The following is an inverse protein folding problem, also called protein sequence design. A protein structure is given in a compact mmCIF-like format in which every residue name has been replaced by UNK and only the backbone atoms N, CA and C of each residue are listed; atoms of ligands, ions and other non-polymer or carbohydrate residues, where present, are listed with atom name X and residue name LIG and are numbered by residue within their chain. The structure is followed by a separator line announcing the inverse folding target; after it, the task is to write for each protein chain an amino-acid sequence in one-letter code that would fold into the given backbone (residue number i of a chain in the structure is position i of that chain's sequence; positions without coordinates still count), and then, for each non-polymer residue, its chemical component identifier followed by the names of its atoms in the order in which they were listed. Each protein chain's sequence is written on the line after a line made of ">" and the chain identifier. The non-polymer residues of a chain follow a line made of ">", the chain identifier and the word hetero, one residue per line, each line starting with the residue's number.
data_IF_221067990322
#
_entry.id   IF_221067990322
#
_cell.length_a   1.000
_cell.length_b   1.000
_cell.length_c   1.000
_cell.angle_alpha   90.00
_cell.angle_beta   90.00
_cell.angle_gamma   90.00
#
_symmetry.space_group_name_H-M   'P 1'
#
loop_
_entity.id
_entity.type
_entity.pdbx_description
1 polymer ?
#
# COMPACT_ATOMS: atom_id res chain seq x y z
N UNK A 1 -8.77 -3.60 23.99
CA UNK A 1 -8.68 -3.31 25.23
C UNK A 1 -9.71 -4.14 26.63
N UNK A 2 -11.23 -4.77 25.75
CA UNK A 2 -12.04 -5.65 26.43
C UNK A 2 -11.37 -6.98 26.01
N UNK A 3 -11.22 -7.86 25.29
CA UNK A 3 -10.43 -9.10 24.92
C UNK A 3 -9.52 -9.29 25.67
N UNK A 4 -8.63 -8.47 26.34
CA UNK A 4 -7.55 -8.20 27.58
C UNK A 4 -8.41 -8.45 28.46
N UNK A 5 -9.28 -7.71 29.33
CA UNK A 5 -10.23 -7.32 30.58
C UNK A 5 -10.94 -8.79 30.50
N UNK A 6 -11.17 -9.52 29.64
CA UNK A 6 -12.12 -10.41 29.73
C UNK A 6 -11.21 -11.79 29.47
N UNK A 7 -10.06 -12.07 29.34
CA UNK A 7 -8.89 -12.86 29.59
C UNK A 7 -8.29 -12.72 31.16
N UNK A 8 -8.41 -11.68 31.80
CA UNK A 8 -8.13 -11.57 33.40
C UNK A 8 -6.90 -10.79 33.02
N UNK A 9 -5.85 -9.33 32.51
CA UNK A 9 -5.03 -9.12 32.48
C UNK A 9 -5.88 -7.61 32.73
N UNK A 10 -5.17 -7.33 33.91
CA UNK A 10 -5.37 -6.13 34.97
C UNK A 10 -5.08 -4.85 34.47
N UNK A 11 -4.94 -3.86 34.88
CA UNK A 11 -4.87 -2.49 33.90
C UNK A 11 -3.44 -1.90 33.30
N UNK A 12 -2.76 -2.37 34.56
CA UNK A 12 -1.17 -1.89 34.31
C UNK A 12 -0.52 -3.06 33.07
N UNK A 13 -1.18 -4.24 33.17
CA UNK A 13 -0.39 -4.95 32.48
C UNK A 13 -1.27 -5.17 31.10
N UNK A 14 -2.63 -4.37 30.88
CA UNK A 14 -3.18 -3.89 29.15
C UNK A 14 -2.91 -2.95 28.80
N UNK A 15 -2.47 -1.69 29.20
CA UNK A 15 -1.47 -0.46 29.15
C UNK A 15 -0.26 -1.26 28.59
N UNK A 16 0.59 -2.00 29.17
CA UNK A 16 1.97 -2.44 28.97
C UNK A 16 1.82 -2.97 27.39
N UNK A 17 0.77 -4.32 27.16
CA UNK A 17 0.40 -4.80 25.99
C UNK A 17 -0.34 -3.88 25.03
N UNK A 18 -1.19 -2.62 25.34
CA UNK A 18 -1.24 -1.75 24.38
C UNK A 18 0.09 -0.91 23.67
N UNK A 19 1.05 -0.38 24.97
CA UNK A 19 2.03 0.22 24.59
C UNK A 19 2.53 -0.48 23.81
N UNK A 20 3.70 -1.38 24.15
CA UNK A 20 4.01 -2.61 23.36
C UNK A 20 3.62 -2.51 21.69
N UNK A 21 2.24 -3.24 21.69
CA UNK A 21 1.72 -3.12 20.47
C UNK A 21 1.16 -1.66 19.06
N UNK A 22 1.29 -0.64 19.88
CA UNK A 22 1.11 0.41 19.25
C UNK A 22 1.83 1.61 19.33
N UNK A 23 2.94 1.64 20.09
CA UNK A 23 3.92 2.33 20.96
C UNK A 23 3.83 3.73 21.79
N UNK A 24 4.70 4.34 21.97
CA UNK A 24 4.25 5.28 22.59
C UNK A 24 4.51 7.16 21.91
N UNK A 25 5.01 6.86 20.81
CA UNK A 25 4.73 8.22 19.94
C UNK A 25 5.61 9.35 20.01
N UNK A 26 6.76 8.78 21.07
CA UNK A 26 7.62 9.74 21.72
C UNK A 26 9.09 9.14 22.11
N UNK A 27 9.84 10.40 21.95
CA UNK A 27 11.15 9.78 22.45
C UNK A 27 11.52 9.76 24.08
N UNK A 28 10.26 10.10 24.52
CA UNK A 28 10.49 10.22 25.99
C UNK A 28 10.70 8.98 26.72
N UNK A 29 11.68 8.44 27.40
CA UNK A 29 11.59 7.47 28.22
C UNK A 29 12.09 6.49 27.33
N UNK A 30 12.56 6.71 25.92
CA UNK A 30 12.51 5.67 25.18
C UNK A 30 14.26 5.15 25.22
N UNK A 31 14.25 3.40 25.61
CA UNK A 31 15.52 2.77 25.64
C UNK A 31 16.64 3.46 24.38
N UNK A 32 17.55 3.56 24.25
CA UNK A 32 18.60 3.47 23.53
C UNK A 32 18.74 5.03 22.36
N UNK A 33 17.58 5.25 21.92
CA UNK A 33 17.45 6.52 21.14
C UNK A 33 16.31 6.99 21.82
N UNK A 34 16.90 8.35 22.86
CA UNK A 34 16.44 9.45 23.00
C UNK A 34 17.01 10.35 23.03
N UNK A 35 16.06 11.93 23.36
CA UNK A 35 17.09 13.06 23.56
C UNK A 35 18.47 13.28 23.98
N UNK A 36 19.12 12.51 25.11
CA UNK A 36 20.35 12.57 25.36
C UNK A 36 20.96 12.09 24.41
N UNK A 37 21.43 11.12 24.00
CA UNK A 37 21.72 10.02 22.94
C UNK A 37 21.66 11.16 22.06
N UNK A 38 20.64 11.68 21.57
CA UNK A 38 20.33 12.71 20.31
C UNK A 38 21.26 13.65 20.18
N UNK A 39 21.16 14.73 21.67
CA UNK A 39 22.14 15.61 21.41
C UNK A 39 23.45 15.68 21.67
N UNK A 40 23.92 14.03 21.68
CA UNK A 40 25.21 14.32 21.51
C UNK A 40 25.93 13.85 20.35
N UNK A 41 24.72 13.59 19.45
CA UNK A 41 24.83 13.70 18.16
C UNK A 41 24.32 14.90 17.53
N UNK A 42 24.29 15.91 17.92
CA UNK A 42 24.16 17.50 17.27
C UNK A 42 22.57 17.97 17.34
N UNK A 43 21.84 17.16 17.63
CA UNK A 43 20.36 17.22 18.11
C UNK A 43 20.04 18.35 18.76
N UNK A 44 19.11 19.61 18.21
CA UNK A 44 18.78 20.63 19.17
C UNK A 44 17.18 21.12 19.50
N UNK A 45 17.30 21.77 20.15
CA UNK A 45 15.08 21.53 20.64
C UNK A 45 14.29 22.10 19.43
N UNK A 46 15.11 22.53 18.26
CA UNK A 46 14.41 22.54 16.78
C UNK A 46 13.38 21.31 16.61
N UNK A 47 15.23 20.57 16.32
CA UNK A 47 14.97 18.66 15.66
C UNK A 47 13.89 17.98 16.38
N UNK A 48 13.79 18.11 18.02
CA UNK A 48 13.17 17.77 18.83
C UNK A 48 11.78 17.91 18.42
N UNK A 49 11.63 19.52 18.12
CA UNK A 49 10.23 19.57 18.09
C UNK A 49 9.13 19.14 16.70
N UNK A 50 10.15 19.21 15.70
CA UNK A 50 9.71 18.45 14.83
C UNK A 50 9.25 16.65 14.61
N UNK A 51 10.27 16.47 15.17
CA UNK A 51 10.41 14.54 15.82
C UNK A 51 9.25 14.20 16.63
N UNK A 52 9.17 14.98 17.60
CA UNK A 52 7.31 14.76 18.71
C UNK A 52 6.20 14.72 17.57
N UNK A 53 6.50 16.02 16.61
CA UNK A 53 5.01 16.35 15.73
C UNK A 53 4.73 15.00 14.91
N UNK A 54 5.88 14.30 14.38
CA UNK A 54 5.93 13.43 13.13
C UNK A 54 6.14 12.08 14.00
N UNK A 55 6.33 11.61 15.16
CA UNK A 55 6.69 10.53 15.55
C UNK A 55 5.32 9.80 16.24
N UNK A 56 4.28 10.59 15.97
CA UNK A 56 2.73 10.82 16.76
C UNK A 56 1.94 9.44 15.50
N UNK A 57 2.67 9.38 14.56
CA UNK A 57 2.00 9.10 12.82
C UNK A 57 2.81 7.97 12.73
N UNK A 58 4.12 7.67 13.27
CA UNK A 58 5.35 7.06 12.36
C UNK A 58 4.89 5.59 12.48
N UNK A 59 5.11 4.91 11.45
CA UNK A 59 5.30 3.58 11.15
C UNK A 59 6.57 2.94 11.64
N UNK A 60 7.51 3.62 10.97
CA UNK A 60 8.64 3.65 11.16
C UNK A 60 9.92 4.56 11.76
N UNK A 61 10.51 4.39 12.50
CA UNK A 61 11.13 5.68 13.29
C UNK A 61 12.33 6.23 11.84
N UNK A 62 12.64 5.06 11.04
CA UNK A 62 13.55 5.94 9.85
C UNK A 62 13.01 6.37 8.82
N UNK A 63 11.36 6.64 8.63
CA UNK A 63 10.71 7.50 7.76
C UNK A 63 10.84 8.82 8.32
N UNK A 64 10.69 8.88 10.03
CA UNK A 64 11.21 10.10 10.25
C UNK A 64 12.48 10.90 10.54
N UNK A 65 13.37 10.08 10.86
CA UNK A 65 14.54 10.24 10.42
C UNK A 65 15.15 10.48 8.85
N UNK A 66 15.06 11.40 8.60
CA UNK A 66 15.23 11.71 6.71
C UNK A 66 15.51 13.34 6.69
N UNK A 67 15.92 14.03 5.49
CA UNK A 67 16.43 15.57 4.98
C UNK A 67 15.07 16.31 5.06
N UNK A 68 13.91 15.49 4.63
CA UNK A 68 12.51 15.97 5.02
C UNK A 68 12.54 17.06 5.85
N UNK A 69 12.03 15.93 6.80
CA UNK A 69 11.96 16.50 8.24
C UNK A 69 12.93 17.40 9.40
N UNK A 70 14.54 17.50 8.85
CA UNK A 70 15.45 18.10 9.79
C UNK A 70 15.92 19.10 8.62
N UNK A 71 15.58 19.06 7.15
CA UNK A 71 16.02 20.28 6.20
C UNK A 71 17.64 19.85 6.02
N UNK A 72 17.77 20.36 4.39
CA UNK A 72 19.28 19.99 4.02
C UNK A 72 20.12 20.47 4.80
N UNK A 73 20.38 21.90 5.53
CA UNK A 73 21.05 22.50 6.00
C UNK A 73 21.75 22.01 7.53
N UNK A 74 20.63 21.69 8.31
CA UNK A 74 21.21 20.52 9.24
C UNK A 74 21.83 19.23 8.88
N UNK A 75 21.14 18.39 7.84
CA UNK A 75 22.25 17.30 7.33
C UNK A 75 23.60 17.40 7.09
N UNK A 76 23.26 18.75 6.33
CA UNK A 76 24.87 18.82 5.43
C UNK A 76 25.72 19.28 6.71
N UNK A 77 25.26 20.41 7.66
CA UNK A 77 26.31 21.42 8.27
C UNK A 77 26.52 20.65 9.78
N UNK A 78 25.74 19.94 10.01
CA UNK A 78 25.71 19.61 11.87
C UNK A 78 25.69 17.78 11.07
N UNK A 79 25.35 16.68 10.54
CA UNK A 79 24.93 15.70 10.72
C UNK A 79 26.66 15.40 9.68
N UNK A 80 26.88 16.27 8.54
CA UNK A 80 27.98 16.07 7.73
C UNK A 80 27.78 15.05 6.62
N UNK A 81 26.48 14.67 6.47
CA UNK A 81 26.25 13.93 5.26
C UNK A 81 26.19 14.54 3.57
N UNK A 82 27.17 13.70 2.82
CA UNK A 82 26.55 14.37 1.62
C UNK A 82 25.17 14.39 1.04
N UNK A 83 25.22 15.26 -0.11
CA UNK A 83 24.15 15.12 -1.10
C UNK A 83 23.81 13.52 -1.76
N UNK A 84 24.76 12.86 -1.89
CA UNK A 84 25.10 11.14 -2.44
C UNK A 84 24.29 10.52 -1.50
N UNK A 85 25.02 10.75 -0.03
CA UNK A 85 23.76 9.79 0.60
C UNK A 85 22.32 10.22 0.74
N UNK A 86 21.93 11.55 1.33
CA UNK A 86 20.83 12.18 1.37
C UNK A 86 19.72 11.64 0.12
N UNK A 87 20.75 11.64 -0.99
CA UNK A 87 19.56 11.06 -2.09
C UNK A 87 19.39 9.64 -2.19
N UNK A 88 20.22 8.86 -1.44
CA UNK A 88 19.76 7.05 -1.91
C UNK A 88 19.18 6.47 -0.46
N UNK A 89 17.61 6.15 -1.87
CA UNK A 89 16.75 5.26 -1.07
C UNK A 89 17.07 4.69 0.13
N UNK A 90 17.98 3.88 -0.38
CA UNK A 90 18.69 2.86 1.19
C UNK A 90 19.21 4.00 2.14
N UNK A 91 19.00 4.67 1.82
CA UNK A 91 19.36 5.81 3.41
C UNK A 91 19.51 5.50 4.79
N UNK A 92 20.25 5.56 5.85
CA UNK A 92 19.66 4.87 7.25
C UNK A 92 19.95 6.15 8.04
N UNK A 93 19.92 7.02 8.25
CA UNK A 93 20.05 8.31 8.69
C UNK A 93 20.52 7.79 10.39
N UNK A 94 19.70 7.02 10.95
CA UNK A 94 20.01 6.31 12.47
C UNK A 94 21.43 6.12 12.36
N UNK A 95 21.77 4.54 11.10
CA UNK A 95 22.94 3.73 11.68
C UNK A 95 24.05 4.77 10.85
N UNK A 96 23.88 6.00 10.31
CA UNK A 96 25.09 6.56 9.64
C UNK A 96 25.29 8.00 10.59
N UNK A 97 24.54 8.15 11.96
CA UNK A 97 24.56 8.49 12.92
C UNK A 97 25.33 7.75 14.37
N UNK A 98 25.22 6.15 13.85
CA UNK A 98 25.98 5.41 14.82
C UNK A 98 25.49 4.90 15.73
N UNK A 99 24.04 4.68 15.63
CA UNK A 99 23.22 3.56 16.20
C UNK A 99 23.07 2.60 15.59
N UNK A 100 23.27 1.10 16.56
CA UNK A 100 23.10 -0.72 15.94
C UNK A 100 21.80 -0.14 15.17
N UNK A 101 22.02 -1.43 14.56
CA UNK A 101 20.14 -1.96 13.96
C UNK A 101 19.56 -2.55 14.81
N UNK A 102 20.35 -3.35 15.89
CA UNK A 102 19.32 -3.49 17.36
C UNK A 102 19.13 -2.48 18.30
N UNK A 103 19.30 -1.37 18.32
CA UNK A 103 19.05 -0.07 19.22
C UNK A 103 17.63 0.69 18.20
N UNK A 104 18.11 0.77 16.89
CA UNK A 104 17.34 1.26 16.26
C UNK A 104 15.64 0.45 16.08
N UNK A 105 16.02 -1.19 16.39
CA UNK A 105 14.93 -1.97 16.50
C UNK A 105 13.92 -1.79 17.80
N UNK A 106 14.81 -1.60 18.76
CA UNK A 106 14.76 -1.23 20.15
C UNK A 106 13.57 -0.20 20.35
N UNK A 107 14.10 0.90 20.09
CA UNK A 107 13.68 2.35 19.73
C UNK A 107 12.59 2.43 18.85
N UNK A 108 12.44 1.66 17.93
CA UNK A 108 11.27 1.35 16.97
C UNK A 108 10.04 0.96 17.24
N UNK A 109 10.21 -0.57 18.27
CA UNK A 109 9.33 -0.90 18.80
C UNK A 109 8.54 0.01 20.08
N UNK A 110 9.73 0.84 20.48
CA UNK A 110 8.95 1.61 21.74
C UNK A 110 8.41 2.94 21.56
N UNK A 111 8.62 3.22 20.19
CA UNK A 111 8.16 4.61 19.77
C UNK A 111 6.73 4.19 18.51
N UNK A 112 7.35 3.45 18.09
CA UNK A 112 6.18 2.91 16.67
C UNK A 112 5.38 1.92 17.50
N UNK A 113 5.56 0.40 18.06
CA UNK A 113 4.77 -0.09 18.37
C UNK A 113 5.61 -1.31 17.50
N UNK A 114 5.29 -2.51 17.95
CA UNK A 114 5.49 -3.98 17.28
C UNK A 114 4.32 -4.17 16.31
N UNK A 115 3.53 -3.49 16.37
CA UNK A 115 2.43 -3.76 15.49
C UNK A 115 1.75 -5.41 15.03
N UNK A 116 2.12 -6.01 16.42
CA UNK A 116 1.61 -7.06 16.88
C UNK A 116 1.68 -7.29 18.46
N UNK A 117 0.76 -8.11 18.87
CA UNK A 117 1.00 -8.75 20.01
C UNK A 117 1.68 -9.73 20.60
N UNK A 118 2.53 -10.59 19.60
CA UNK A 118 3.63 -11.40 19.56
C UNK A 118 4.54 -10.93 20.27
N UNK A 119 5.61 -11.52 20.67
CA UNK A 119 6.81 -11.01 21.40
C UNK A 119 6.29 -9.86 23.26
N UNK A 120 5.19 -9.93 23.27
CA UNK A 120 4.94 -8.59 24.16
C UNK A 120 5.26 -9.87 25.78
N UNK A 121 6.16 -8.94 26.26
CA UNK A 121 6.04 -9.56 27.39
C UNK A 121 5.12 -10.18 28.39
N UNK A 122 3.80 -9.41 28.31
CA UNK A 122 2.65 -9.21 29.08
C UNK A 122 1.73 -10.31 28.98
N UNK A 123 1.86 -10.57 27.73
CA UNK A 123 0.72 -11.78 26.94
C UNK A 123 0.98 -12.94 26.94
N UNK A 124 0.49 -13.91 27.66
CA UNK A 124 0.58 -15.56 27.53
C UNK A 124 0.32 -15.74 26.24
N UNK A 125 0.87 -16.83 25.49
CA UNK A 125 0.71 -17.34 24.69
C UNK A 125 0.03 -18.43 24.42
N UNK A 126 -1.19 -18.77 25.34
CA UNK A 126 -2.10 -19.41 25.20
C UNK A 126 -3.48 -18.40 24.56
N UNK A 127 -3.12 -17.26 24.67
CA UNK A 127 -4.20 -16.44 24.46
C UNK A 127 -3.91 -15.92 22.92
N UNK A 128 -2.79 -15.42 22.74
CA UNK A 128 -3.35 -15.35 21.29
C UNK A 128 -3.11 -15.43 19.89
N UNK A 129 -3.57 -16.57 20.07
CA UNK A 129 -4.96 -16.91 19.12
C UNK A 129 -6.59 -16.42 19.31
N UNK A 130 -6.57 -15.37 20.24
CA UNK A 130 -7.85 -14.93 20.44
C UNK A 130 -7.60 -13.50 19.74
N UNK A 131 -6.18 -12.87 19.35
CA UNK A 131 -5.95 -11.55 18.77
C UNK A 131 -5.70 -11.99 17.47
N UNK A 132 -5.64 -13.40 16.41
CA UNK A 132 -5.02 -13.84 15.16
C UNK A 132 -6.09 -12.90 13.85
N UNK A 133 -5.21 -12.05 13.55
CA UNK A 133 -5.70 -11.40 12.00
C UNK A 133 -6.00 -12.21 10.74
N UNK A 134 -6.32 -11.75 10.00
CA UNK A 134 -6.29 -12.29 8.66
C UNK A 134 -5.11 -12.60 7.97
N UNK A 135 -4.61 -11.32 7.88
CA UNK A 135 -2.58 -11.25 7.87
C UNK A 135 -2.09 -11.31 8.55
N UNK A 136 -0.53 -11.62 8.92
CA UNK A 136 0.31 -11.23 9.36
C UNK A 136 0.42 -9.97 9.83
N UNK A 137 0.48 -9.47 11.17
CA UNK A 137 0.59 -8.63 11.70
C UNK A 137 2.71 -7.92 11.86
N UNK A 138 2.63 -6.82 11.84
CA UNK A 138 3.65 -6.47 12.36
C UNK A 138 4.79 -6.75 11.48
N UNK A 139 6.59 -6.28 12.20
CA UNK A 139 7.65 -6.95 11.64
C UNK A 139 7.63 -7.89 11.98
N UNK A 140 7.46 -8.46 12.72
CA UNK A 140 7.99 -9.85 13.65
C UNK A 140 6.91 -10.97 13.87
N UNK A 141 5.97 -10.39 13.36
CA UNK A 141 4.41 -11.46 13.30
C UNK A 141 4.60 -12.38 12.59
N UNK A 142 4.00 -13.61 12.93
CA UNK A 142 3.65 -15.07 12.06
C UNK A 142 2.35 -15.51 11.64
N UNK A 143 1.95 -14.96 13.27
CA UNK A 143 0.55 -15.58 13.31
C UNK A 143 -0.53 -15.04 12.30
N UNK A 144 -1.29 -15.83 11.92
CA UNK A 144 -2.73 -15.52 10.84
C UNK A 144 -3.71 -16.21 10.75
N UNK A 145 -4.87 -16.18 10.65
CA UNK A 145 -6.15 -17.28 10.19
C UNK A 145 -5.91 -17.68 9.74
N UNK A 146 -6.14 -18.93 9.43
CA UNK A 146 -5.54 -20.34 8.87
C UNK A 146 -6.81 -20.14 7.76
N UNK A 147 -6.10 -20.45 6.29
CA UNK A 147 -7.08 -20.43 5.12
C UNK A 147 -8.61 -21.59 5.53
N UNK A 148 -8.10 -22.76 6.04
CA UNK A 148 -9.48 -23.57 6.42
C UNK A 148 -10.15 -22.73 7.74
N UNK A 149 -9.54 -21.86 8.56
CA UNK A 149 -10.64 -21.29 9.48
C UNK A 149 -11.49 -20.86 8.74
N UNK A 150 -11.31 -19.44 7.61
CA UNK A 150 -12.47 -18.73 6.88
C UNK A 150 -13.04 -19.44 5.83
N UNK A 151 -12.54 -20.25 5.45
CA UNK A 151 -13.74 -21.46 4.81
C UNK A 151 -14.08 -22.22 5.40
N UNK A 152 -14.07 -22.52 7.19
CA UNK A 152 -14.73 -23.40 8.27
C UNK A 152 -16.19 -22.64 8.52
N UNK A 153 -15.91 -21.25 8.69
CA UNK A 153 -16.79 -20.54 9.38
C UNK A 153 -17.50 -19.76 7.91
N UNK A 154 -17.20 -19.42 7.28
CA UNK A 154 -17.79 -19.54 5.69
C UNK A 154 -18.88 -20.66 5.27
N UNK A 155 -18.52 -21.92 5.95
CA UNK A 155 -19.45 -22.99 5.61
C UNK A 155 -20.41 -22.90 7.04
N UNK A 156 -20.02 -22.84 8.20
CA UNK A 156 -21.12 -22.53 9.30
C UNK A 156 -21.98 -22.03 8.69
N UNK A 157 -21.71 -20.35 8.34
CA UNK A 157 -22.88 -19.29 8.22
C UNK A 157 -23.57 -19.95 7.05
N UNK A 158 -23.34 -19.98 5.55
CA UNK A 158 -23.79 -20.57 4.86
C UNK A 158 -25.22 -21.13 4.48
N UNK A 159 -25.08 -21.96 5.49
CA UNK A 159 -27.04 -22.42 5.43
C UNK A 159 -27.88 -20.98 6.12
N UNK A 160 -27.27 -20.42 6.45
CA UNK A 160 -28.49 -19.41 6.95
C UNK A 160 -28.65 -18.08 6.26
N UNK A 161 -27.84 -18.09 5.03
CA UNK A 161 -27.66 -17.19 4.21
C UNK A 161 -27.65 -17.66 3.01
N UNK A 162 -29.11 -17.11 2.05
CA UNK A 162 -29.86 -17.44 0.78
C UNK A 162 -28.70 -16.88 -0.13
N UNK A 163 -28.10 -15.97 -0.22
CA UNK A 163 -27.13 -15.81 -1.24
C UNK A 163 -25.55 -16.40 -0.68
N UNK A 164 -24.65 -16.23 -2.12
CA UNK A 164 -23.18 -16.38 -1.20
C UNK A 164 -22.79 -15.39 -0.60
N UNK A 165 -21.49 -15.31 -0.41
CA UNK A 165 -21.21 -15.16 1.18
C UNK A 165 -19.70 -14.80 0.26
N UNK A 166 -19.26 -13.33 0.08
CA UNK A 166 -18.22 -12.63 -0.65
C UNK A 166 -17.79 -12.24 0.74
N UNK A 167 -16.41 -13.58 1.14
CA UNK A 167 -15.29 -13.22 1.88
C UNK A 167 -13.82 -13.34 1.04
N UNK A 168 -13.20 -12.48 1.34
CA UNK A 168 -11.68 -13.03 0.79
C UNK A 168 -10.86 -13.34 1.87
N UNK A 169 -10.31 -14.90 1.85
CA UNK A 169 -10.07 -15.72 2.10
C UNK A 169 -8.13 -15.50 1.72
N UNK A 170 -7.31 -14.86 2.63
CA UNK A 170 -6.10 -14.59 2.37
C UNK A 170 -5.35 -15.82 2.62
N UNK A 171 -3.98 -15.82 1.82
CA UNK A 171 -3.38 -16.96 1.91
C UNK A 171 -2.01 -16.03 1.94
N UNK A 172 -1.03 -16.52 2.44
CA UNK A 172 0.47 -15.96 2.45
C UNK A 172 1.41 -16.03 0.94
N UNK A 173 2.62 -15.44 0.86
CA UNK A 173 3.08 -15.35 -0.18
C UNK A 173 3.71 -16.40 -0.07
N UNK A 174 4.04 -17.35 0.74
CA UNK A 174 4.85 -18.80 0.33
C UNK A 174 3.76 -19.96 0.33
N UNK A 175 2.34 -19.54 -0.06
CA UNK A 175 1.17 -20.47 -0.25
C UNK A 175 1.52 -21.01 -1.99
N UNK A 176 1.39 -22.17 -2.16
CA UNK A 176 1.73 -22.83 -3.29
C UNK A 176 0.53 -23.04 -4.26
N UNK A 177 0.16 -23.84 -5.74
CA UNK A 177 -0.62 -23.75 -6.35
C UNK A 177 -1.82 -25.15 -5.93
N UNK A 178 -0.63 -26.21 -4.76
CA UNK A 178 -1.92 -27.07 -4.65
C UNK A 178 -2.55 -26.82 -3.49
N UNK A 179 -2.02 -25.51 -2.35
CA UNK A 179 -2.61 -24.81 -1.32
C UNK A 179 -4.13 -24.10 -2.25
N UNK A 180 -3.98 -23.40 -3.33
CA UNK A 180 -5.01 -22.86 -3.55
C UNK A 180 -6.23 -23.75 -4.51
N UNK A 181 -5.65 -24.78 -4.46
CA UNK A 181 -6.46 -25.55 -5.20
C UNK A 181 -7.25 -26.73 -3.88
N UNK A 182 -6.74 -27.34 -2.88
CA UNK A 182 -6.79 -27.78 -1.77
C UNK A 182 -8.56 -26.73 -0.76
N UNK A 183 -8.05 -25.09 -0.98
CA UNK A 183 -8.80 -24.07 -0.53
C UNK A 183 -10.09 -24.24 -1.18
N UNK A 184 -9.82 -24.28 -2.56
CA UNK A 184 -11.24 -24.50 -3.58
C UNK A 184 -11.85 -25.81 -3.48
N UNK A 185 -11.09 -27.15 -3.43
CA UNK A 185 -11.70 -28.54 -3.23
C UNK A 185 -12.25 -28.45 -1.58
N UNK A 186 -12.17 -27.77 -0.55
CA UNK A 186 -12.81 -27.92 0.91
C UNK A 186 -13.88 -26.92 0.45
N UNK A 187 -13.66 -25.69 -0.49
CA UNK A 187 -14.77 -24.76 -0.18
C UNK A 187 -16.56 -25.83 -0.83
N UNK A 188 -15.78 -26.14 -1.58
CA UNK A 188 -16.55 -27.32 -2.94
C UNK A 188 -17.50 -28.05 -2.02
N UNK A 189 -16.52 -29.02 -1.29
CA UNK A 189 -16.69 -30.21 -0.29
C UNK A 189 -17.82 -29.55 0.62
N UNK A 190 -17.53 -28.36 1.29
CA UNK A 190 -18.31 -27.92 2.11
C UNK A 190 -19.71 -27.03 2.07
N UNK A 191 -19.85 -27.18 0.91
CA UNK A 191 -21.10 -26.49 -0.74
C UNK A 191 -21.29 -24.93 0.12
N UNK A 192 -20.04 -24.83 -0.30
CA UNK A 192 -19.85 -22.32 -0.27
C UNK A 192 -20.26 -22.25 -1.43
N UNK A 193 -21.37 -21.31 -1.77
CA UNK A 193 -21.81 -20.82 -3.05
C UNK A 193 -20.92 -19.75 -3.24
N UNK A 194 -19.80 -19.32 -2.90
CA UNK A 194 -18.48 -18.53 -3.37
C UNK A 194 -17.62 -18.57 -2.85
N UNK A 195 -16.27 -18.73 -3.52
CA UNK A 195 -14.71 -18.55 -3.05
C UNK A 195 -13.90 -17.32 -4.09
N UNK A 196 -13.81 -16.68 -3.08
CA UNK A 196 -12.08 -15.22 -3.92
C UNK A 196 -11.20 -15.60 -2.92
N UNK A 197 -10.15 -16.53 -3.27
CA UNK A 197 -8.87 -16.23 -2.98
C UNK A 197 -7.49 -15.24 -3.37
N UNK A 198 -6.78 -14.33 -2.52
CA UNK A 198 -5.90 -13.66 -2.28
C UNK A 198 -5.01 -14.20 -1.78
N UNK A 199 -3.98 -14.38 -2.36
CA UNK A 199 -2.67 -14.36 -1.87
C UNK A 199 -1.52 -13.22 -1.88
N UNK A 200 -0.68 -13.65 -1.28
CA UNK A 200 0.09 -12.25 -0.93
C UNK A 200 0.78 -11.74 -2.25
N UNK A 201 1.95 -10.60 -2.73
CA UNK A 201 2.18 -11.07 -3.79
C UNK A 201 2.20 -11.06 -4.88
N UNK A 202 0.61 -11.40 -5.30
CA UNK A 202 -0.34 -12.00 -6.32
C UNK A 202 -0.20 -10.47 -7.34
N UNK A 203 -0.15 -9.61 -6.81
CA UNK A 203 0.21 -8.38 -7.82
C UNK A 203 0.54 -7.00 -7.44
N UNK A 204 1.48 -6.70 -8.55
CA UNK A 204 2.44 -5.05 -8.25
C UNK A 204 1.52 -4.41 -7.03
N UNK A 205 0.47 -4.08 -7.31
CA UNK A 205 -0.33 -3.53 -6.34
C UNK A 205 -0.94 -3.94 -5.16
N UNK A 206 -0.73 -4.27 -4.17
CA UNK A 206 -1.93 -4.13 -2.84
C UNK A 206 -1.92 -3.38 -2.43
N UNK A 207 -3.21 -3.00 -2.19
CA UNK A 207 -4.30 -1.97 -1.42
C UNK A 207 -3.70 -2.59 0.09
N UNK A 208 -3.81 -3.73 0.25
CA UNK A 208 -3.77 -4.24 1.84
C UNK A 208 -2.78 -5.10 2.17
N UNK A 209 -1.50 -4.65 1.90
CA UNK A 209 -0.45 -4.54 2.37
C UNK A 209 0.31 -4.07 3.36
N UNK A 210 0.11 -4.56 4.49
CA UNK A 210 0.19 -3.60 5.94
C UNK A 210 1.66 -3.94 6.47
N UNK A 211 2.20 -4.71 5.63
CA UNK A 211 3.82 -4.97 5.73
C UNK A 211 5.24 -3.99 4.70
N UNK A 212 5.79 -3.48 5.00
CA UNK A 212 6.97 -2.80 4.42
C UNK A 212 8.05 -4.20 4.94
N UNK A 213 7.73 -5.17 5.42
CA UNK A 213 8.88 -6.29 5.34
C UNK A 213 9.03 -7.59 4.65
N UNK A 214 8.20 -7.41 3.88
CA UNK A 214 8.37 -8.78 3.07
C UNK A 214 9.08 -8.38 1.46
N UNK A 215 10.25 -7.00 1.80
CA UNK A 215 11.13 -6.75 0.85
C UNK A 215 12.19 -6.88 1.20
N UNK A 216 12.61 -7.36 2.66
CA UNK A 216 13.66 -7.58 3.33
C UNK A 216 14.17 -9.04 3.11
N UNK A 217 13.08 -10.34 3.22
CA UNK A 217 13.43 -11.79 4.14
C UNK A 217 13.42 -12.45 2.52
N UNK A 218 13.89 -12.01 1.31
CA UNK A 218 13.39 -13.01 -0.06
C UNK A 218 14.73 -12.57 -0.60
N UNK A 219 16.04 -13.40 -0.26
CA UNK A 219 17.57 -13.51 -0.69
C UNK A 219 17.65 -13.54 -2.21
N UNK A 220 17.14 -14.48 -2.30
CA UNK A 220 16.67 -15.35 -3.47
C UNK A 220 15.89 -14.94 -4.52
N UNK A 221 15.00 -14.15 -4.01
CA UNK A 221 14.21 -13.06 -4.75
C UNK A 221 14.85 -11.86 -5.03
N UNK A 222 15.63 -11.26 -4.41
CA UNK A 222 16.84 -10.02 -4.71
C UNK A 222 17.62 -10.50 -6.04
N UNK A 223 18.26 -11.68 -5.53
CA UNK A 223 19.17 -11.94 -7.00
C UNK A 223 18.61 -11.87 -8.50
N UNK A 224 17.22 -12.44 -8.31
CA UNK A 224 16.41 -12.61 -9.45
C UNK A 224 15.70 -11.05 -9.95
N UNK A 225 15.16 -9.94 -8.80
CA UNK A 225 14.72 -8.89 -8.96
C UNK A 225 15.73 -7.83 -8.78
N UNK A 226 16.87 -7.63 -8.22
CA UNK A 226 17.79 -6.91 -8.70
C UNK A 226 18.02 -6.12 -9.99
N UNK A 227 17.95 -7.08 -11.46
CA UNK A 227 18.33 -6.29 -12.44
C UNK A 227 16.71 -5.50 -12.88
N UNK A 228 15.58 -5.36 -12.63
CA UNK A 228 14.22 -4.96 -12.27
C UNK A 228 14.30 -3.80 -11.49
N UNK A 229 14.55 -4.28 -10.28
CA UNK A 229 14.26 -3.03 -9.19
C UNK A 229 15.76 -1.73 -9.40
N UNK A 230 16.41 -2.38 -10.06
CA UNK A 230 17.35 -0.93 -10.39
C UNK A 230 17.13 -0.28 -11.37
N UNK A 231 16.66 -0.99 -12.86
CA UNK A 231 15.76 -0.69 -14.08
C UNK A 231 14.20 0.40 -13.70
N UNK A 232 13.92 -0.12 -13.38
CA UNK A 232 12.53 0.61 -12.39
C UNK A 232 13.41 1.50 -11.73
N UNK A 233 13.88 2.21 -10.70
CA UNK A 233 14.56 3.13 -9.96
C UNK A 233 14.97 3.68 -10.88
N UNK A 234 16.07 3.64 -11.43
CA UNK A 234 16.90 4.60 -12.86
C UNK A 234 15.94 5.13 -13.47
N UNK A 235 14.63 4.15 -13.99
CA UNK A 235 13.38 4.87 -14.96
C UNK A 235 12.73 5.65 -13.90
N UNK A 236 12.08 5.47 -12.97
CA UNK A 236 11.40 6.40 -11.66
C UNK A 236 12.33 7.73 -11.55
N UNK A 237 13.53 7.59 -11.00
CA UNK A 237 14.02 8.47 -10.92
C UNK A 237 14.40 9.96 -11.96
N UNK A 238 14.84 8.92 -13.57
CA UNK A 238 14.47 9.64 -14.57
C UNK A 238 12.98 10.67 -14.83
N UNK A 239 12.04 10.03 -14.73
CA UNK A 239 10.78 10.44 -15.07
C UNK A 239 9.56 11.29 -14.30
N UNK A 240 10.79 11.41 -12.82
CA UNK A 240 9.71 12.29 -12.09
C UNK A 240 9.78 13.78 -12.68
N UNK A 241 9.82 14.28 -13.32
CA UNK A 241 9.55 15.76 -14.33
C UNK A 241 8.22 15.56 -14.52
N UNK A 242 7.15 15.92 -14.58
CA UNK A 242 6.28 16.15 -15.07
C UNK A 242 6.30 16.69 -16.64
N UNK A 243 6.27 16.00 -17.65
CA UNK A 243 6.35 16.59 -18.98
C UNK A 243 4.72 17.15 -19.38
N UNK A 244 5.19 18.35 -19.66
CA UNK A 244 3.92 19.25 -20.41
C UNK A 244 4.18 19.18 -21.63
N UNK A 245 2.89 18.73 -22.30
CA UNK A 245 2.34 18.45 -24.12
C UNK A 245 2.56 20.28 -24.79
N UNK A 246 3.25 20.17 -25.28
CA UNK A 246 3.35 21.22 -26.27
C UNK A 246 1.97 21.94 -26.69
N UNK A 247 1.57 23.19 -26.69
CA UNK A 247 0.79 23.90 -26.69
C UNK A 247 -0.28 23.74 -27.82
N UNK A 248 0.40 23.28 -29.31
CA UNK A 248 -0.06 23.01 -30.65
C UNK A 248 -0.05 21.34 -30.55
N UNK A 249 -0.69 20.60 -30.56
CA UNK A 249 -0.35 19.23 -30.35
C UNK A 249 -1.56 18.10 -31.69
N UNK A 250 -0.92 17.20 -32.20
CA UNK A 250 -1.99 16.16 -32.62
C UNK A 250 -2.90 15.34 -31.63
N UNK A 251 -3.78 14.77 -32.05
CA UNK A 251 -4.66 13.39 -31.22
C UNK A 251 -5.44 13.29 -32.09
N UNK A 252 -5.94 11.96 -31.12
CA UNK A 252 -7.21 11.32 -31.97
C UNK A 252 -8.63 11.70 -31.14
N UNK A 253 -9.57 11.74 -32.16
CA UNK A 253 -10.87 11.46 -31.63
C UNK A 253 -12.00 10.57 -31.65
N UNK A 254 -12.24 10.35 -31.05
CA UNK A 254 -13.46 8.62 -31.57
C UNK A 254 -14.70 9.04 -30.29
N UNK A 255 -15.50 9.07 -31.64
CA UNK A 255 -16.93 9.23 -31.35
C UNK A 255 -17.81 7.66 -31.14
N UNK A 256 -18.49 7.43 -30.04
CA UNK A 256 -18.76 6.15 -30.05
C UNK A 256 -20.25 6.75 -28.96
N UNK A 257 -21.06 5.35 -28.89
CA UNK A 257 -21.98 5.18 -28.07
C UNK A 257 -22.17 3.93 -26.94
N UNK A 258 -22.03 4.02 -25.84
CA UNK A 258 -21.85 3.39 -24.89
C UNK A 258 -23.41 2.92 -24.19
N UNK A 259 -24.17 1.56 -24.24
CA UNK A 259 -25.25 1.85 -23.32
C UNK A 259 -26.65 2.78 -23.52
N UNK A 260 -26.41 3.07 -25.03
CA UNK A 260 -27.09 4.49 -25.67
C UNK A 260 -26.75 6.05 -25.05
N UNK A 261 -25.58 5.89 -24.41
CA UNK A 261 -25.14 7.46 -24.01
C UNK A 261 -23.66 7.65 -25.06
N UNK A 262 -23.31 8.93 -25.31
CA UNK A 262 -22.33 9.53 -26.78
C UNK A 262 -21.63 9.73 -25.71
N UNK A 263 -20.31 9.55 -26.34
CA UNK A 263 -18.69 9.63 -25.70
C UNK A 263 -18.14 9.94 -26.84
N UNK A 264 -17.39 10.82 -26.51
CA UNK A 264 -16.38 11.26 -27.11
C UNK A 264 -14.68 11.21 -26.48
N UNK A 265 -14.39 10.26 -26.65
CA UNK A 265 -12.33 10.30 -26.41
C UNK A 265 -12.03 11.22 -27.19
N UNK A 266 -10.70 12.34 -26.64
CA UNK A 266 -9.81 12.74 -27.35
C UNK A 266 -8.47 12.54 -27.05
N UNK A 267 -7.60 12.50 -27.58
CA UNK A 267 -5.89 12.49 -26.66
C UNK A 267 -5.43 13.28 -27.18
N UNK A 268 -4.24 13.72 -26.93
CA UNK A 268 -3.22 14.56 -26.99
C UNK A 268 -1.67 13.74 -26.91
N UNK A 269 -0.80 13.73 -27.85
CA UNK A 269 0.38 13.20 -28.34
C UNK A 269 1.59 14.05 -28.14
N UNK A 270 1.75 13.60 -27.82
CA UNK A 270 4.01 13.98 -27.99
C UNK A 270 4.29 14.06 -28.98
N UNK A 271 5.40 14.67 -29.62
CA UNK A 271 6.42 14.25 -31.10
C UNK A 271 6.53 13.13 -31.35
N UNK A 272 6.85 12.46 -30.10
CA UNK A 272 7.72 10.96 -30.16
C UNK A 272 5.86 9.82 -30.83
N UNK A 273 4.82 10.10 -30.58
CA UNK A 273 3.58 9.92 -31.02
C UNK A 273 3.12 9.14 -29.11
N UNK A 274 3.76 9.27 -28.38
CA UNK A 274 2.96 8.92 -26.92
C UNK A 274 2.24 9.68 -26.92
N UNK A 275 0.90 8.83 -25.98
CA UNK A 275 -0.02 9.90 -25.21
C UNK A 275 0.06 10.42 -23.95
N UNK A 276 -0.27 11.27 -23.91
CA UNK A 276 0.58 12.57 -22.85
C UNK A 276 -1.09 13.35 -21.77
N UNK A 277 -2.34 13.11 -22.81
CA UNK A 277 -3.16 13.50 -21.98
C UNK A 277 -4.43 12.94 -22.80
N UNK A 278 -5.80 13.05 -21.98
CA UNK A 278 -7.38 12.26 -22.75
C UNK A 278 -8.21 13.51 -22.34
N UNK A 279 -9.05 13.43 -22.76
CA UNK A 279 -10.63 13.99 -22.57
C UNK A 279 -11.70 12.93 -22.57
N UNK A 280 -12.34 13.06 -21.76
CA UNK A 280 -13.78 12.46 -21.82
C UNK A 280 -14.43 13.35 -21.98
N UNK A 281 -15.48 13.58 -22.93
CA UNK A 281 -16.64 14.20 -22.99
C UNK A 281 -18.00 13.92 -23.51
N UNK A 282 -19.03 13.96 -22.72
CA UNK A 282 -19.93 13.25 -22.80
C UNK A 282 -21.30 14.28 -22.87
N UNK A 283 -22.54 13.59 -23.65
CA UNK A 283 -23.40 14.24 -23.98
C UNK A 283 -24.99 13.45 -23.50
N UNK A 284 -25.70 14.43 -22.99
CA UNK A 284 -26.95 13.90 -22.52
C UNK A 284 -26.98 13.88 -20.61
N UNK A 285 -25.60 13.35 -20.40
CA UNK A 285 -25.46 13.36 -19.08
C UNK A 285 -25.71 14.42 -17.92
N UNK A 286 -25.60 14.24 -16.47
CA UNK A 286 -26.04 14.91 -15.74
C UNK A 286 -24.78 15.96 -15.25
N UNK A 287 -24.38 17.29 -15.14
CA UNK A 287 -23.47 17.99 -14.77
C UNK A 287 -22.63 17.23 -13.82
N UNK A 288 -22.75 16.45 -12.99
CA UNK A 288 -21.82 15.60 -11.31
C UNK A 288 -21.39 14.63 -12.43
N UNK A 289 -22.09 13.84 -13.04
CA UNK A 289 -21.11 13.17 -14.17
C UNK A 289 -20.30 13.38 -15.01
N UNK A 290 -20.76 14.43 -15.75
CA UNK A 290 -19.56 14.57 -16.39
C UNK A 290 -18.33 15.30 -15.78
N UNK A 291 -18.89 16.17 -14.68
CA UNK A 291 -17.67 16.49 -14.12
C UNK A 291 -16.63 15.59 -13.35
N UNK A 292 -16.87 14.64 -13.20
CA UNK A 292 -16.12 13.64 -12.67
C UNK A 292 -15.77 12.43 -13.43
N UNK A 293 -16.02 12.33 -14.89
CA UNK A 293 -15.33 11.81 -16.32
C UNK A 293 -14.46 12.94 -16.28
N UNK A 294 -14.17 14.34 -16.63
CA UNK A 294 -13.76 15.23 -16.98
C UNK A 294 -12.43 15.06 -15.53
N UNK A 295 -12.52 15.42 -14.12
CA UNK A 295 -12.14 15.14 -13.36
C UNK A 295 -10.83 13.85 -13.44
N UNK A 296 -11.62 12.56 -13.95
CA UNK A 296 -10.60 11.54 -14.03
C UNK A 296 -10.08 11.55 -15.63
N UNK A 297 -10.42 11.83 -16.74
CA UNK A 297 -9.30 12.51 -17.49
C UNK A 297 -8.63 13.04 -17.20
N UNK A 298 -8.41 14.04 -16.39
CA UNK A 298 -7.29 14.83 -16.06
C UNK A 298 -6.26 14.26 -14.76
N UNK A 299 -7.17 13.12 -13.99
CA UNK A 299 -5.91 12.34 -13.39
C UNK A 299 -5.37 11.57 -14.05
N UNK A 300 -5.51 10.94 -14.99
CA UNK A 300 -5.22 9.87 -15.57
C UNK A 300 -3.96 10.86 -16.90
N UNK A 301 -4.33 11.84 -17.69
CA UNK A 301 -3.48 13.01 -18.10
C UNK A 301 -2.08 13.09 -16.84
N UNK A 302 -2.53 13.42 -16.29
CA UNK A 302 -1.21 14.11 -15.31
C UNK A 302 -0.57 12.90 -14.91
N UNK A 303 -0.99 11.55 -14.14
CA UNK A 303 -0.08 10.26 -14.65
C UNK A 303 0.68 9.91 -15.83
N UNK A 304 -0.24 9.95 -17.08
CA UNK A 304 0.42 9.83 -18.07
C UNK A 304 1.93 11.11 -18.50
N UNK A 305 1.50 12.34 -18.10
CA UNK A 305 2.74 13.10 -18.07
C UNK A 305 3.85 13.19 -16.49
N UNK A 306 3.42 12.12 -16.13
CA UNK A 306 4.64 11.77 -14.72
C UNK A 306 5.22 10.37 -15.64
N UNK A 307 4.69 10.15 -16.73
CA UNK A 307 5.54 8.51 -16.87
C UNK A 307 4.71 7.23 -16.62
N UNK A 308 3.94 7.22 -16.26
CA UNK A 308 3.08 6.17 -15.71
C UNK A 308 2.40 5.73 -17.27
N UNK A 309 2.68 4.51 -17.46
CA UNK A 309 2.81 3.43 -18.72
C UNK A 309 1.31 3.75 -19.06
N UNK A 310 0.70 3.84 -20.24
CA UNK A 310 -0.79 3.61 -20.50
C UNK A 310 -1.59 2.15 -20.49
N UNK A 311 -0.69 1.00 -20.11
CA UNK A 311 -0.94 -0.16 -20.13
C UNK A 311 -1.59 -0.55 -18.25
N UNK A 312 -0.82 0.71 -17.63
CA UNK A 312 -1.11 0.65 -16.03
C UNK A 312 -2.71 0.89 -16.02
N UNK A 313 -2.92 1.59 -16.91
CA UNK A 313 -4.68 2.84 -16.87
C UNK A 313 -5.26 1.26 -17.60
N UNK A 314 -4.79 0.81 -18.64
CA UNK A 314 -5.99 -0.38 -19.50
C UNK A 314 -6.02 -1.22 -18.16
N UNK A 315 -5.22 -1.82 -17.85
CA UNK A 315 -5.25 -2.86 -16.86
C UNK A 315 -6.23 -2.71 -15.69
N UNK A 316 -5.90 -1.33 -15.02
CA UNK A 316 -7.09 -0.89 -14.07
C UNK A 316 -8.02 -0.98 -13.65
N UNK A 317 -8.42 -0.19 -15.47
CA UNK A 317 -9.75 -0.32 -15.91
C UNK A 317 -10.78 -0.95 -16.74
N UNK A 318 -10.09 -1.96 -17.22
CA UNK A 318 -10.45 -3.21 -18.02
C UNK A 318 -11.23 -3.58 -17.12
N UNK A 319 -12.72 -4.13 -17.48
CA UNK A 319 -13.68 -5.02 -16.92
C UNK A 319 -14.64 -3.79 -15.48
N UNK A 320 -13.93 -2.98 -15.24
CA UNK A 320 -15.17 -2.00 -14.20
C UNK A 320 -16.48 -2.06 -14.76
N UNK A 321 -17.12 -2.11 -13.48
CA UNK A 321 -19.10 -2.13 -13.80
C UNK A 321 -19.44 -1.04 -13.45
N UNK A 322 -19.89 0.19 -14.00
CA UNK A 322 -20.87 1.09 -14.16
C UNK A 322 -22.16 1.87 -15.21
N UNK A 323 -22.72 2.10 -14.40
CA UNK A 323 -23.75 3.09 -15.63
C UNK A 323 -22.94 4.47 -16.48
N UNK A 324 -22.92 4.55 -17.45
CA UNK A 324 -23.81 3.72 -18.39
C UNK A 324 -22.68 2.63 -19.25
N UNK A 325 -23.53 1.21 -19.27
CA UNK A 325 -22.95 0.16 -19.81
C UNK A 325 -23.32 -0.24 -20.73
N UNK A 326 -23.07 -1.56 -21.57
CA UNK A 326 -23.88 -2.26 -22.32
C UNK A 326 -23.20 -2.26 -24.41
N UNK A 327 -23.83 -2.10 -25.11
CA UNK A 327 -23.63 -2.46 -26.32
C UNK A 327 -22.80 -0.53 -27.21
N UNK A 328 -22.13 -1.20 -27.82
CA UNK A 328 -21.26 -0.19 -28.27
C UNK A 328 -20.93 -0.20 -29.42
N UNK A 329 -21.55 1.23 -29.82
CA UNK A 329 -21.26 1.57 -31.46
C UNK A 329 -20.81 2.95 -31.87
N UNK A 330 -20.21 3.04 -33.18
CA UNK A 330 -19.40 3.95 -33.94
C UNK A 330 -18.12 3.38 -33.27
N UNK A 331 -17.69 2.32 -32.86
CA UNK A 331 -16.35 1.72 -33.07
C UNK A 331 -16.76 -0.07 -33.40
N UNK A 332 -15.17 0.35 -34.34
CA UNK A 332 -15.00 -1.16 -35.20
C UNK A 332 -14.87 -2.47 -34.38
N UNK A 333 -14.01 -2.17 -32.98
CA UNK A 333 -13.24 -3.10 -32.61
C UNK A 333 -14.04 -3.57 -30.94
N UNK A 334 -14.43 -2.48 -30.40
CA UNK A 334 -14.93 -2.66 -29.34
C UNK A 334 -16.46 -2.81 -29.33
N UNK A 335 -17.55 -4.02 -29.04
CA UNK A 335 -18.92 -4.65 -29.70
C UNK A 335 -19.63 -4.23 -27.72
N UNK A 336 -19.24 -4.35 -26.86
CA UNK A 336 -19.78 -4.03 -25.53
C UNK A 336 -18.65 -3.55 -24.66
N UNK A 337 -19.10 -2.53 -23.45
CA UNK A 337 -18.40 -2.08 -22.34
C UNK A 337 -19.32 -2.21 -21.27
N UNK A 338 -18.24 -2.64 -20.04
CA UNK A 338 -19.08 -3.06 -18.40
C UNK A 338 -18.93 -0.88 -18.18
N UNK A 339 -18.07 -0.51 -18.81
CA UNK A 339 -18.79 1.02 -18.36
C UNK A 339 -17.73 2.08 -19.12
N UNK A 340 -18.04 3.20 -19.31
CA UNK A 340 -17.09 3.63 -20.21
C UNK A 340 -15.77 3.84 -19.77
N UNK A 341 -14.99 3.16 -18.81
CA UNK A 341 -13.55 3.86 -18.89
C UNK A 341 -12.84 1.99 -18.49
N UNK A 342 -13.69 0.84 -19.22
CA UNK A 342 -14.33 0.02 -19.97
C UNK A 342 -13.88 -0.27 -21.21
N UNK A 343 -14.54 0.90 -22.03
CA UNK A 343 -14.74 1.31 -23.35
C UNK A 343 -13.37 1.82 -23.24
#
# INVERSE_FOLDING_TARGET
>A
PEALKTLGYNKEQRTKIENYAVGHGTLKNCPEINENTLREKGFTDEQFTLLESSLSSAFDIKFVFNRYTFGDDFCKNTLNFSDQQLNDINFNMLSEIGFTDEQIEIANTFICGAMTLEGSPEIKDEHLPVFDCANICGRIGKRFLSVNSHIEMMAASQPFISGAISKTINMPSTASVEDCKNAYMRSWKLGIKANALYRDGSKLSQPLSSSLSDIEDDEDAMEAVKPITERVIERVIREVRRSRLPERRKGYTQKATVGGHKVYLRTGEYEDGKIGEIFIDMHKEGAAFRSLMNNFAIAVSIGLQYGVPLDEFVEAFTFTRFEPQGLVTGNDTIKMATSILDY
#
